data_IF_424870144112
#
_entry.id   IF_424870144112
#
_cell.length_a   1.000
_cell.length_b   1.000
_cell.length_c   1.000
_cell.angle_alpha   90.00
_cell.angle_beta   90.00
_cell.angle_gamma   90.00
#
_symmetry.space_group_name_H-M   'P 1'
#
loop_
_entity.id
_entity.type
_entity.pdbx_description
1 polymer ?
#
# COMPACT_ATOMS: atom_id res chain seq x y z
N UNK A 1 -10.80 -14.81 9.54
CA UNK A 1 -11.34 -13.89 8.37
C UNK A 1 -11.38 -12.81 8.77
N UNK A 2 -10.95 -11.81 8.83
CA UNK A 2 -11.50 -10.12 9.07
C UNK A 2 -12.58 -10.00 8.02
N UNK A 3 -13.79 -9.06 8.11
CA UNK A 3 -14.58 -9.29 7.31
C UNK A 3 -14.41 -7.96 6.47
N UNK A 4 -14.64 -8.33 5.04
CA UNK A 4 -14.16 -7.72 3.78
C UNK A 4 -14.81 -6.00 4.26
N UNK A 5 -14.37 -5.14 3.87
CA UNK A 5 -15.16 -3.78 4.49
C UNK A 5 -15.82 -3.70 2.95
N UNK A 6 -16.58 -2.55 3.25
CA UNK A 6 -17.79 -1.97 1.79
C UNK A 6 -17.13 -1.59 0.81
N UNK A 7 -15.93 -1.05 1.29
CA UNK A 7 -14.66 -0.45 -0.52
C UNK A 7 -14.69 -1.78 -0.73
N UNK A 8 -13.89 -3.39 -0.54
CA UNK A 8 -13.13 -4.16 -0.91
C UNK A 8 -14.79 -4.89 -1.32
N UNK A 9 -16.14 -5.02 -0.88
CA UNK A 9 -16.89 -5.14 -1.18
C UNK A 9 -17.23 -5.12 -2.79
N UNK A 10 -17.30 -3.78 -3.21
CA UNK A 10 -17.71 -2.46 -4.07
C UNK A 10 -16.66 -3.32 -5.05
N UNK A 11 -15.33 -3.29 -4.89
CA UNK A 11 -14.44 -3.80 -5.93
C UNK A 11 -15.11 -4.83 -6.29
N UNK A 12 -15.17 -6.02 -5.44
CA UNK A 12 -15.57 -7.46 -6.05
C UNK A 12 -16.67 -7.33 -6.84
N UNK A 13 -17.83 -6.72 -6.30
CA UNK A 13 -18.84 -6.74 -6.77
C UNK A 13 -18.76 -5.74 -8.11
N UNK A 14 -18.26 -4.88 -8.21
CA UNK A 14 -17.74 -4.26 -9.74
C UNK A 14 -17.09 -5.28 -10.71
N UNK A 15 -16.20 -6.08 -10.32
CA UNK A 15 -15.60 -7.30 -11.48
C UNK A 15 -16.42 -8.21 -11.51
N UNK A 16 -17.24 -8.59 -10.61
CA UNK A 16 -18.41 -9.48 -10.89
C UNK A 16 -19.24 -9.36 -11.89
N UNK A 17 -20.22 -8.14 -11.73
CA UNK A 17 -21.22 -7.14 -13.06
C UNK A 17 -20.25 -7.45 -14.24
N UNK A 18 -19.13 -7.26 -14.47
CA UNK A 18 -18.50 -7.19 -15.33
C UNK A 18 -17.73 -8.46 -15.89
N UNK A 19 -18.35 -9.32 -15.14
CA UNK A 19 -17.62 -10.70 -15.86
C UNK A 19 -16.27 -10.95 -15.56
N UNK A 20 -15.69 -10.39 -14.63
CA UNK A 20 -13.70 -10.57 -15.03
C UNK A 20 -13.56 -10.72 -13.04
N UNK A 21 -12.66 -11.54 -13.35
CA UNK A 21 -11.79 -12.33 -12.42
C UNK A 21 -11.07 -11.11 -11.73
N UNK A 22 -10.41 -10.57 -13.10
CA UNK A 22 -9.50 -9.60 -12.62
C UNK A 22 -8.85 -7.96 -13.81
N UNK A 23 -8.18 -7.27 -13.39
CA UNK A 23 -7.88 -6.15 -14.50
C UNK A 23 -6.60 -6.15 -14.63
N UNK A 24 -5.83 -6.86 -13.94
CA UNK A 24 -4.10 -6.70 -15.04
C UNK A 24 -4.07 -6.71 -16.00
N UNK A 25 -4.21 -7.02 -16.85
CA UNK A 25 -4.08 -6.55 -18.54
C UNK A 25 -4.92 -6.06 -19.53
N UNK A 26 -6.08 -5.31 -18.61
CA UNK A 26 -6.69 -4.42 -19.19
C UNK A 26 -6.73 -2.86 -18.97
N UNK A 27 -6.21 -2.04 -20.26
CA UNK A 27 -6.20 -1.08 -20.02
C UNK A 27 -6.99 -0.33 -19.07
N UNK A 28 -6.46 1.06 -18.46
CA UNK A 28 -7.53 1.44 -17.56
C UNK A 28 -8.38 2.71 -17.95
N UNK A 29 -7.81 3.33 -19.37
CA UNK A 29 -8.76 3.88 -20.34
C UNK A 29 -10.01 3.15 -21.03
N UNK A 30 -9.82 2.05 -21.63
CA UNK A 30 -11.17 1.20 -21.72
C UNK A 30 -11.31 0.52 -20.50
N UNK A 31 -11.18 0.30 -19.16
CA UNK A 31 -11.86 0.01 -18.61
C UNK A 31 -13.39 1.17 -17.78
N UNK A 32 -12.33 2.09 -17.95
CA UNK A 32 -13.30 3.48 -17.60
C UNK A 32 -14.07 3.73 -18.57
N UNK A 33 -13.68 3.63 -19.72
CA UNK A 33 -15.04 3.58 -20.93
C UNK A 33 -16.10 2.75 -20.66
N UNK A 34 -15.61 1.78 -19.88
CA UNK A 34 -16.43 0.30 -20.31
C UNK A 34 -17.91 0.86 -18.67
N UNK A 35 -16.89 1.32 -17.60
CA UNK A 35 -18.06 2.26 -16.94
C UNK A 35 -18.42 3.56 -17.49
N UNK A 36 -18.93 3.81 -18.62
CA UNK A 36 -19.13 5.17 -18.90
C UNK A 36 -18.85 6.31 -18.47
N UNK A 37 -17.62 6.20 -17.96
CA UNK A 37 -16.90 7.30 -17.83
C UNK A 37 -15.79 7.81 -18.98
N UNK A 38 -15.02 9.24 -19.04
CA UNK A 38 -14.13 9.45 -19.80
C UNK A 38 -13.17 9.69 -18.82
N UNK A 39 -12.20 8.98 -19.51
CA UNK A 39 -10.49 9.02 -19.03
C UNK A 39 -9.31 9.93 -20.00
N UNK A 40 -9.17 10.80 -19.42
CA UNK A 40 -7.85 11.77 -19.74
C UNK A 40 -6.74 11.38 -18.53
N UNK A 41 -5.25 11.44 -19.77
CA UNK A 41 -4.39 12.02 -18.90
C UNK A 41 -3.84 13.41 -19.33
N UNK A 42 -3.79 14.27 -18.53
CA UNK A 42 -3.48 15.51 -18.88
C UNK A 42 -2.59 16.19 -17.32
N UNK A 43 -1.70 16.98 -17.92
CA UNK A 43 -0.79 18.13 -16.44
C UNK A 43 -1.72 18.23 -15.59
N UNK A 44 -1.90 17.60 -14.21
CA UNK A 44 -2.44 18.35 -13.29
C UNK A 44 -1.55 19.51 -12.11
N UNK A 45 -1.63 20.37 -11.94
CA UNK A 45 -1.29 20.42 -10.80
C UNK A 45 -1.75 20.54 -9.72
N UNK A 46 -0.76 19.86 -8.53
CA UNK A 46 -0.78 19.95 -6.85
C UNK A 46 -1.70 18.69 -6.44
N UNK A 47 -2.06 17.40 -7.89
CA UNK A 47 -2.22 16.35 -7.38
C UNK A 47 -2.23 14.98 -8.52
N UNK A 48 -2.49 13.73 -8.20
CA UNK A 48 -1.79 12.50 -8.90
C UNK A 48 -2.85 12.63 -10.02
N UNK A 49 -4.27 12.34 -9.51
CA UNK A 49 -5.50 12.10 -9.98
C UNK A 49 -6.52 13.14 -9.58
N UNK A 50 -7.89 12.91 -10.42
CA UNK A 50 -8.93 13.82 -10.11
C UNK A 50 -10.48 13.60 -10.59
N UNK A 51 -11.32 12.81 -9.90
CA UNK A 51 -12.71 12.87 -10.62
C UNK A 51 -13.10 14.17 -10.70
N UNK A 52 -14.19 14.45 -12.10
CA UNK A 52 -15.64 15.23 -11.85
C UNK A 52 -16.56 14.80 -12.25
N UNK A 53 -17.48 14.94 -11.46
CA UNK A 53 -18.82 14.32 -11.92
C UNK A 53 -19.87 15.65 -12.82
N UNK A 54 -19.81 15.30 -13.54
CA UNK A 54 -21.07 15.51 -14.12
C UNK A 54 -22.73 15.30 -14.45
N UNK A 55 -23.66 16.21 -14.43
CA UNK A 55 -24.87 15.48 -14.86
C UNK A 55 -25.53 13.86 -15.08
N UNK A 56 -24.53 13.71 -16.16
CA UNK A 56 -24.90 12.02 -16.35
C UNK A 56 -23.91 11.21 -16.45
N UNK A 57 -22.69 12.00 -16.89
CA UNK A 57 -21.22 11.00 -16.72
C UNK A 57 -20.41 11.54 -16.29
N UNK A 58 -19.08 10.70 -15.71
CA UNK A 58 -17.65 11.52 -14.95
C UNK A 58 -16.66 11.11 -16.24
N UNK A 59 -16.03 12.39 -15.76
CA UNK A 59 -14.47 12.26 -15.93
C UNK A 59 -13.89 11.33 -14.75
N UNK A 60 -12.41 11.20 -15.30
CA UNK A 60 -11.66 10.45 -14.55
C UNK A 60 -10.04 11.12 -15.47
N UNK A 61 -9.62 12.18 -14.71
CA UNK A 61 -8.39 12.87 -14.94
C UNK A 61 -6.84 11.92 -14.36
N UNK A 62 -5.87 11.70 -14.60
CA UNK A 62 -4.74 11.04 -14.32
C UNK A 62 -3.60 11.93 -15.08
N UNK A 63 -2.49 12.72 -13.49
CA UNK A 63 -1.52 12.97 -13.94
C UNK A 63 -0.58 12.52 -14.63
N UNK A 64 0.13 12.91 -15.68
CA UNK A 64 0.71 12.87 -17.62
C UNK A 64 1.85 12.70 -16.60
N UNK A 65 1.88 13.67 -15.59
CA UNK A 65 3.90 13.75 -15.16
C UNK A 65 4.04 12.17 -14.48
N UNK A 66 3.27 11.77 -13.88
CA UNK A 66 3.58 10.75 -13.24
C UNK A 66 4.38 9.80 -13.73
N UNK A 67 5.28 8.92 -13.57
CA UNK A 67 6.55 8.22 -13.67
C UNK A 67 6.58 7.00 -14.40
N UNK A 68 5.93 6.44 -13.12
CA UNK A 68 5.66 5.11 -12.64
C UNK A 68 4.08 4.60 -13.33
N UNK A 69 4.02 3.63 -14.09
CA UNK A 69 2.83 2.99 -14.75
C UNK A 69 2.08 2.31 -13.71
N UNK A 70 2.51 1.39 -12.74
CA UNK A 70 1.86 0.96 -11.23
C UNK A 70 1.26 1.94 -10.71
N UNK A 71 1.29 3.27 -10.52
CA UNK A 71 1.43 4.30 -9.20
C UNK A 71 0.35 5.38 -10.86
N UNK A 72 0.40 5.56 -11.73
CA UNK A 72 -0.43 5.93 -12.65
C UNK A 72 -1.98 4.65 -12.70
N UNK A 73 -1.79 3.06 -12.16
CA UNK A 73 -2.99 2.44 -12.25
C UNK A 73 -3.91 2.66 -11.40
N UNK A 74 -2.51 2.60 -9.95
CA UNK A 74 -3.34 2.79 -8.68
C UNK A 74 -4.34 4.17 -8.60
N UNK A 75 -3.70 5.30 -9.26
CA UNK A 75 -4.56 6.63 -9.28
C UNK A 75 -5.76 6.30 -9.80
N UNK A 76 -6.04 6.08 -11.13
CA UNK A 76 -6.92 5.31 -12.28
C UNK A 76 -8.05 5.09 -10.79
N UNK A 77 -7.37 3.40 -10.89
CA UNK A 77 -8.53 2.31 -9.75
C UNK A 77 -8.74 3.43 -8.79
N UNK A 78 -8.45 4.16 -7.85
CA UNK A 78 -8.77 5.36 -6.80
C UNK A 78 -9.87 6.10 -7.28
N UNK A 79 -10.13 6.51 -8.65
CA UNK A 79 -10.65 7.16 -8.73
C UNK A 79 -12.15 6.98 -9.53
N UNK A 80 -11.69 5.74 -9.77
CA UNK A 80 -12.83 4.52 -10.20
C UNK A 80 -13.62 4.39 -8.63
N UNK A 81 -12.82 3.97 -7.70
CA UNK A 81 -13.19 3.67 -6.10
C UNK A 81 -14.21 5.11 -5.68
N UNK A 82 -14.14 6.61 -6.23
CA UNK A 82 -14.71 8.00 -5.71
C UNK A 82 -16.09 7.49 -6.84
N UNK A 83 -15.84 6.83 -8.37
CA UNK A 83 -17.40 6.90 -9.00
C UNK A 83 -17.93 6.11 -8.80
N UNK A 84 -17.85 4.71 -8.10
CA UNK A 84 -18.52 3.64 -7.60
C UNK A 84 -19.23 4.34 -6.09
N UNK A 85 -18.16 4.67 -5.51
CA UNK A 85 -18.74 4.79 -4.01
C UNK A 85 -19.32 5.68 -3.69
N UNK A 86 -18.90 6.77 -4.09
CA UNK A 86 -18.96 8.75 -3.86
C UNK A 86 -20.11 9.48 -4.62
N UNK A 87 -20.62 8.84 -5.68
CA UNK A 87 -21.82 9.46 -6.68
C UNK A 87 -22.75 10.21 -5.49
N UNK A 88 -22.55 11.65 -6.16
CA UNK A 88 -23.39 12.60 -5.25
C UNK A 88 -23.46 12.79 -4.05
N UNK A 89 -22.11 12.72 -3.49
CA UNK A 89 -21.64 12.79 -2.05
C UNK A 89 -20.93 13.96 -2.60
N UNK A 90 -20.91 15.00 -1.37
CA UNK A 90 -19.71 16.51 -1.66
C UNK A 90 -18.68 15.46 -1.48
N UNK A 91 -18.13 15.56 -2.38
CA UNK A 91 -16.27 15.23 -1.95
C UNK A 91 -15.73 16.50 -1.07
N UNK A 92 -14.64 16.68 -0.65
CA UNK A 92 -14.34 18.14 -0.59
C UNK A 92 -13.88 18.40 -1.83
N UNK A 93 -14.64 20.57 -2.19
CA UNK A 93 -13.71 20.86 -3.50
C UNK A 93 -12.50 20.83 -3.46
N UNK A 94 -11.84 20.08 -2.62
CA UNK A 94 -10.34 20.07 -3.21
C UNK A 94 -9.86 18.71 -3.17
N UNK A 95 -10.34 17.72 -3.56
CA UNK A 95 -9.86 16.10 -3.75
C UNK A 95 -8.60 16.08 -5.35
N UNK A 96 -7.74 16.58 -4.78
CA UNK A 96 -6.53 16.81 -5.48
C UNK A 96 -5.56 15.97 -4.61
N UNK A 97 -6.29 14.69 -5.00
CA UNK A 97 -5.70 13.12 -4.34
C UNK A 97 -3.78 13.23 -4.65
N UNK A 98 -3.10 13.51 -3.66
CA UNK A 98 -1.64 13.00 -3.67
C UNK A 98 -1.64 11.93 -2.74
N UNK A 99 -1.74 10.61 -3.73
CA UNK A 99 -1.47 9.48 -3.65
C UNK A 99 -0.47 9.29 -2.77
N UNK A 100 -0.86 8.91 -1.11
CA UNK A 100 0.60 7.88 -0.08
C UNK A 100 -0.25 7.69 0.60
N UNK A 101 -0.32 6.14 0.39
CA UNK A 101 -1.46 4.76 0.59
C UNK A 101 -0.72 5.24 2.51
N UNK A 102 0.36 5.42 2.55
CA UNK A 102 1.08 5.44 3.83
C UNK A 102 0.45 6.58 4.58
N UNK A 103 -0.05 8.14 4.05
CA UNK A 103 -0.76 9.15 4.63
C UNK A 103 -1.76 9.03 4.70
N UNK A 104 -2.44 8.15 4.16
CA UNK A 104 -4.19 7.83 3.82
C UNK A 104 -4.53 7.20 5.48
N UNK A 105 -3.69 6.26 5.70
CA UNK A 105 -3.31 5.47 6.99
C UNK A 105 -3.05 6.49 7.99
N UNK A 106 -2.65 7.47 8.23
CA UNK A 106 -2.13 8.23 9.24
C UNK A 106 -3.21 9.78 9.37
N UNK A 107 -3.65 10.04 8.05
CA UNK A 107 -4.99 10.97 8.15
C UNK A 107 -6.66 10.48 8.37
N UNK A 108 -6.96 9.79 8.97
CA UNK A 108 -8.18 9.53 9.40
C UNK A 108 -8.73 10.70 9.67
N UNK A 109 -8.37 11.62 10.39
CA UNK A 109 -8.76 12.97 10.83
C UNK A 109 -9.12 14.27 10.07
N UNK A 110 -7.95 13.93 8.72
CA UNK A 110 -8.15 15.26 7.73
C UNK A 110 -9.08 14.72 6.36
N UNK A 111 -8.91 13.49 5.99
CA UNK A 111 -9.17 13.18 4.51
C UNK A 111 -10.63 12.74 4.52
N UNK A 112 -11.51 12.90 5.41
CA UNK A 112 -12.78 12.07 5.13
C UNK A 112 -12.90 10.77 4.98
N UNK A 113 -13.13 9.77 5.53
CA UNK A 113 -13.40 8.54 5.31
C UNK A 113 -13.65 8.13 3.40
N UNK A 114 -13.89 8.76 2.83
CA UNK A 114 -14.08 8.32 1.22
C UNK A 114 -13.24 8.36 0.81
N UNK A 115 -11.52 9.14 1.27
CA UNK A 115 -10.16 8.75 0.42
C UNK A 115 -9.98 7.26 1.30
N UNK A 116 -10.15 6.76 2.37
CA UNK A 116 -9.80 5.82 3.16
C UNK A 116 -10.14 4.35 1.90
N UNK A 117 -11.56 4.43 1.92
CA UNK A 117 -12.76 3.81 1.20
C UNK A 117 -12.16 3.71 -0.17
N UNK A 118 -11.65 5.10 -0.98
CA UNK A 118 -11.45 4.76 -2.21
C UNK A 118 -9.61 4.22 -2.76
N UNK A 119 -9.12 4.24 -1.73
CA UNK A 119 -7.92 3.13 -1.12
C UNK A 119 -8.20 1.93 -1.14
N UNK A 120 -8.98 1.14 -0.14
CA UNK A 120 -9.24 0.22 -0.12
C UNK A 120 -9.97 -0.30 -1.46
N UNK A 121 -11.07 0.60 -1.76
CA UNK A 121 -11.62 -0.08 -3.14
C UNK A 121 -10.37 -0.30 -4.20
N UNK A 122 -9.39 0.74 -4.59
CA UNK A 122 -8.55 0.82 -5.83
C UNK A 122 -7.61 -0.69 -4.92
N UNK A 123 -7.20 -0.98 -3.68
CA UNK A 123 -6.16 -2.29 -3.64
C UNK A 123 -7.14 -3.59 -4.16
N UNK A 124 -8.16 -3.59 -3.62
CA UNK A 124 -9.27 -4.63 -3.98
C UNK A 124 -9.16 -4.84 -5.64
N UNK A 125 -9.48 -3.62 -6.34
CA UNK A 125 -9.66 -4.09 -8.08
C UNK A 125 -8.43 -3.98 -8.34
N UNK A 126 -7.48 -3.77 -8.03
CA UNK A 126 -5.75 -4.10 -8.68
C UNK A 126 -5.30 -5.26 -8.11
N UNK A 127 -5.57 -5.98 -6.81
CA UNK A 127 -5.00 -7.10 -6.59
C UNK A 127 -6.25 -7.63 -5.88
N UNK A 128 -7.22 -8.42 -6.05
CA UNK A 128 -8.23 -9.18 -5.71
C UNK A 128 -7.98 -9.94 -4.74
N UNK A 129 -8.25 -10.21 -3.71
CA UNK A 129 -8.26 -10.92 -2.49
C UNK A 129 -8.12 -12.44 -2.61
N UNK A 130 -9.10 -12.70 -3.61
CA UNK A 130 -8.80 -14.34 -3.87
C UNK A 130 -7.79 -14.22 -4.77
N UNK A 131 -7.54 -13.97 -5.74
CA UNK A 131 -5.99 -13.92 -6.51
C UNK A 131 -4.86 -14.04 -5.54
N UNK A 132 -5.11 -12.67 -5.18
CA UNK A 132 -3.31 -12.56 -4.05
C UNK A 132 -3.20 -13.59 -3.20
N UNK A 133 -4.09 -13.92 -2.42
CA UNK A 133 -4.09 -15.29 -1.83
C UNK A 133 -3.76 -16.84 -2.29
N UNK A 134 -4.22 -17.07 -3.73
CA UNK A 134 -3.83 -17.83 -4.35
C UNK A 134 -2.36 -17.99 -4.58
N UNK A 135 -1.77 -16.46 -5.30
CA UNK A 135 -0.54 -16.70 -5.00
C UNK A 135 0.31 -16.51 -4.13
N UNK A 136 0.04 -16.02 -2.95
CA UNK A 136 0.93 -15.95 -1.58
C UNK A 136 0.51 -17.28 -0.68
N UNK A 137 -0.39 -17.68 -0.24
CA UNK A 137 -0.54 -18.76 0.25
C UNK A 137 0.20 -20.05 0.47
N UNK A 138 1.15 -20.38 1.40
CA UNK A 138 1.70 -21.49 1.43
C UNK A 138 3.43 -21.28 0.96
N UNK A 139 3.61 -20.44 0.11
CA UNK A 139 4.74 -19.61 -0.23
C UNK A 139 5.78 -18.92 0.91
N UNK A 140 6.98 -19.23 1.79
CA UNK A 140 8.03 -18.79 2.75
C UNK A 140 8.06 -17.06 2.10
N UNK A 141 7.72 -16.18 3.11
CA UNK A 141 7.58 -14.60 2.89
C UNK A 141 9.13 -14.46 2.85
N UNK A 142 9.19 -13.63 1.67
CA UNK A 142 10.55 -13.19 1.22
C UNK A 142 10.47 -11.76 0.91
N UNK A 143 11.69 -11.22 0.50
CA UNK A 143 11.53 -10.12 -0.69
C UNK A 143 11.18 -10.26 -1.99
N UNK A 144 11.72 -11.65 -2.35
CA UNK A 144 11.32 -12.18 -3.66
C UNK A 144 9.75 -12.41 -3.92
N UNK A 145 9.30 -13.29 -2.35
CA UNK A 145 7.59 -13.31 -2.74
C UNK A 145 7.13 -11.76 -3.24
N UNK A 146 7.07 -10.78 -2.42
CA UNK A 146 6.48 -9.69 -2.37
C UNK A 146 7.24 -9.00 -3.86
N UNK A 147 8.74 -8.59 -4.31
CA UNK A 147 8.27 -8.71 -6.13
C UNK A 147 7.79 -9.43 -6.92
N UNK A 148 7.67 -10.68 -6.46
CA UNK A 148 6.71 -11.40 -7.45
C UNK A 148 5.39 -11.43 -7.57
N UNK A 149 4.71 -10.98 -6.31
CA UNK A 149 2.93 -10.54 -6.20
C UNK A 149 3.19 -8.83 -6.85
N UNK A 150 4.50 -8.45 -6.99
CA UNK A 150 4.48 -6.76 -7.20
C UNK A 150 3.89 -6.81 -8.72
N UNK A 151 4.82 -7.68 -9.02
CA UNK A 151 4.93 -7.88 -10.58
C UNK A 151 4.02 -8.65 -11.21
N UNK A 152 2.67 -9.30 -10.46
CA UNK A 152 1.90 -10.00 -11.05
C UNK A 152 0.60 -9.38 -11.06
N UNK A 153 0.72 -8.54 -10.11
CA UNK A 153 -0.46 -7.51 -9.99
C UNK A 153 -0.13 -5.93 -10.63
N UNK A 154 0.89 -5.88 -11.37
CA UNK A 154 1.60 -4.56 -11.79
C UNK A 154 1.12 -3.51 -10.48
N UNK A 155 1.44 -3.80 -9.80
CA UNK A 155 1.52 -2.86 -9.04
C UNK A 155 3.02 -2.28 -7.87
N UNK A 156 2.94 -1.20 -7.14
CA UNK A 156 4.18 -0.92 -6.25
C UNK A 156 4.56 -2.00 -5.27
N UNK A 157 5.71 -2.19 -5.03
CA UNK A 157 6.34 -2.75 -3.86
C UNK A 157 5.88 -2.58 -1.97
N UNK A 158 5.16 -1.29 -2.15
CA UNK A 158 4.52 -0.60 -1.12
C UNK A 158 3.46 -1.36 -1.43
N UNK A 159 2.34 -1.15 -2.05
CA UNK A 159 0.95 -1.04 -1.92
C UNK A 159 0.78 -2.91 -2.00
N UNK A 160 1.90 -3.68 -2.63
CA UNK A 160 1.99 -4.84 -2.25
C UNK A 160 1.52 -5.66 -0.98
N UNK A 161 2.56 -5.07 -0.18
CA UNK A 161 3.08 -5.24 1.05
C UNK A 161 1.64 -5.01 2.04
N UNK A 162 1.32 -3.36 1.67
CA UNK A 162 0.23 -3.54 2.78
C UNK A 162 -1.42 -4.43 2.04
N UNK A 163 -1.43 -4.82 1.09
CA UNK A 163 -2.14 -6.01 0.68
C UNK A 163 -1.67 -7.00 1.40
N UNK A 164 -0.69 -7.26 1.15
CA UNK A 164 -0.09 -9.00 2.22
C UNK A 164 -0.78 -8.67 4.05
N UNK A 165 -0.35 -7.26 4.18
CA UNK A 165 -0.20 -7.28 5.93
C UNK A 165 -2.29 -7.51 5.96
N UNK A 166 -2.47 -6.82 5.38
CA UNK A 166 -4.33 -6.60 5.33
C UNK A 166 -4.86 -8.02 5.45
N UNK A 167 -4.62 -9.53 4.86
CA UNK A 167 -4.82 -10.44 4.57
C UNK A 167 -4.50 -11.56 5.99
N UNK A 168 -5.44 -11.91 6.10
CA UNK A 168 -5.05 -13.19 7.03
C UNK A 168 -4.68 -14.98 6.40
N UNK A 169 -4.10 -15.52 7.72
CA UNK A 169 -3.38 -16.52 7.20
C UNK A 169 -2.40 -16.68 6.45
N UNK A 170 -1.60 -15.07 6.19
CA UNK A 170 -0.31 -15.12 5.77
C UNK A 170 0.83 -15.09 6.56
N UNK A 171 2.03 -14.99 6.36
CA UNK A 171 3.29 -14.90 7.11
C UNK A 171 2.98 -13.87 7.88
N UNK A 172 3.51 -13.94 9.68
CA UNK A 172 2.81 -12.88 9.81
C UNK A 172 3.83 -11.80 9.71
N UNK A 173 3.90 -10.34 9.55
CA UNK A 173 4.61 -9.42 9.38
C UNK A 173 4.69 -8.09 10.41
N UNK A 174 5.66 -7.39 10.36
CA UNK A 174 5.59 -6.24 10.97
C UNK A 174 5.99 -5.25 10.04
N UNK A 175 5.42 -3.68 9.71
CA UNK A 175 5.73 -2.69 8.93
C UNK A 175 6.11 -1.73 9.53
N UNK A 176 6.96 -0.96 9.32
CA UNK A 176 7.29 0.55 10.13
C UNK A 176 7.45 0.98 9.09
N UNK A 177 6.70 2.48 9.10
CA UNK A 177 7.04 3.78 8.20
C UNK A 177 8.07 4.69 8.96
N UNK A 178 8.88 5.24 7.80
CA UNK A 178 10.15 6.14 8.74
C UNK A 178 9.75 7.37 7.47
N UNK A 179 10.26 8.13 7.35
CA UNK A 179 10.68 9.84 6.89
C UNK A 179 11.06 10.91 8.11
N UNK A 180 11.82 11.45 6.75
CA UNK A 180 12.82 12.23 7.37
C UNK A 180 13.29 12.26 8.32
N UNK A 181 13.81 10.64 8.50
CA UNK A 181 14.67 10.01 9.49
C UNK A 181 14.02 9.57 11.02
N UNK A 182 12.34 9.89 11.04
CA UNK A 182 11.69 9.45 11.98
C UNK A 182 10.70 8.32 11.59
N UNK A 183 10.23 7.79 12.45
CA UNK A 183 9.11 6.57 12.46
C UNK A 183 8.18 7.85 12.53
N UNK A 184 7.42 7.27 12.04
CA UNK A 184 6.03 7.85 11.49
C UNK A 184 4.66 6.97 11.87
N UNK A 185 4.54 6.00 11.78
CA UNK A 185 3.53 4.48 12.12
C UNK A 185 4.34 3.57 11.86
N UNK A 186 3.54 2.48 12.75
CA UNK A 186 3.49 1.04 12.18
C UNK A 186 2.16 0.21 12.40
N UNK A 187 2.80 -1.02 11.56
CA UNK A 187 1.12 -1.71 11.72
C UNK A 187 2.07 -2.68 11.19
N UNK A 188 1.33 -4.43 12.03
CA UNK A 188 1.52 -5.46 11.82
C UNK A 188 0.38 -6.62 11.39
N UNK A 189 0.47 -7.49 11.08
CA UNK A 189 -0.38 -8.78 11.35
C UNK A 189 -1.00 -9.01 12.26
N UNK A 190 -2.12 -9.68 12.85
CA UNK A 190 -3.38 -9.65 14.19
C UNK A 190 -2.36 -11.00 15.07
N UNK A 191 -1.95 -11.92 13.82
CA UNK A 191 -1.42 -12.88 14.59
C UNK A 191 0.53 -12.81 15.15
N UNK A 192 0.87 -11.31 14.25
CA UNK A 192 2.43 -11.50 15.32
C UNK A 192 2.13 -11.02 16.71
N UNK A 193 2.54 -11.74 17.40
CA UNK A 193 2.44 -10.79 18.72
C UNK A 193 3.69 -10.59 19.72
N UNK A 194 3.77 -9.73 18.80
CA UNK A 194 4.96 -8.60 19.27
C UNK A 194 4.31 -7.08 19.83
N UNK A 195 5.37 -5.88 20.11
CA UNK A 195 5.21 -4.60 20.17
C UNK A 195 5.82 -4.08 20.01
N UNK A 196 6.26 -2.97 19.13
CA UNK A 196 6.66 -2.15 19.01
C UNK A 196 7.64 -1.34 20.11
N UNK A 197 9.24 -1.25 20.03
CA UNK A 197 9.35 0.04 20.93
C UNK A 197 9.02 0.93 20.69
N UNK A 198 9.23 1.94 22.10
CA UNK A 198 8.73 3.64 21.84
C UNK A 198 9.73 4.59 21.00
N UNK A 199 9.29 4.18 19.70
CA UNK A 199 9.88 5.01 18.60
C UNK A 199 9.06 6.06 17.77
N UNK A 200 8.06 6.34 18.60
CA UNK A 200 7.08 7.15 17.59
C UNK A 200 7.80 8.25 17.45
N UNK A 201 7.43 9.05 16.33
CA UNK A 201 8.59 10.53 16.13
C UNK A 201 10.05 10.47 16.37
N UNK A 202 10.31 9.29 16.60
CA UNK A 202 11.76 9.11 17.07
C UNK A 202 12.64 8.47 15.57
N UNK A 203 14.28 8.71 15.59
CA UNK A 203 14.84 7.41 15.12
C UNK A 203 14.63 6.21 14.65
N UNK A 204 14.60 5.42 14.22
CA UNK A 204 14.69 3.70 14.29
C UNK A 204 15.81 4.05 14.83
N UNK A 205 15.41 2.35 15.54
CA UNK A 205 17.11 1.97 16.28
C UNK A 205 18.14 1.85 15.75
N UNK A 206 19.52 1.99 16.64
CA UNK A 206 20.79 2.42 16.03
C UNK A 206 21.36 1.13 14.99
N UNK A 207 20.98 0.12 15.86
CA UNK A 207 21.00 -1.09 14.80
C UNK A 207 20.26 -1.79 13.73
N UNK A 208 19.13 -1.00 13.20
CA UNK A 208 18.18 -1.40 12.61
C UNK A 208 18.49 -1.09 10.95
N UNK A 209 18.00 -2.13 9.94
CA UNK A 209 18.96 -1.70 8.66
C UNK A 209 17.99 -0.40 8.38
N UNK A 210 17.20 -0.29 8.66
CA UNK A 210 16.30 1.39 8.14
C UNK A 210 17.39 2.01 8.59
N UNK A 211 17.85 2.21 10.05
CA UNK A 211 19.13 3.18 9.82
C UNK A 211 20.44 3.16 9.47
N UNK A 212 20.62 2.26 8.60
CA UNK A 212 21.95 2.11 7.81
C UNK A 212 21.47 2.74 6.56
N UNK A 213 20.25 2.24 6.09
CA UNK A 213 19.93 3.57 4.94
C UNK A 213 19.75 4.42 4.83
N UNK A 214 19.52 5.17 5.98
CA UNK A 214 19.33 6.52 6.78
C UNK A 214 20.89 7.52 6.68
N UNK A 215 21.72 6.72 6.92
CA UNK A 215 23.39 6.80 7.07
C UNK A 215 23.49 6.75 5.57
N UNK A 216 23.48 6.35 4.53
CA UNK A 216 23.76 6.19 3.48
C UNK A 216 22.51 6.91 2.02
N UNK A 217 22.26 7.90 2.93
CA UNK A 217 21.54 8.86 2.19
C UNK A 217 20.45 8.23 1.59
N UNK A 218 19.60 7.29 1.77
CA UNK A 218 18.78 6.28 1.47
C UNK A 218 19.16 5.36 -0.02
N UNK A 219 20.35 5.53 -0.12
CA UNK A 219 20.89 4.59 -1.65
C UNK A 219 21.27 3.41 -1.04
N UNK A 220 20.41 2.90 -2.31
CA UNK A 220 20.51 1.14 -2.38
C UNK A 220 21.39 0.40 -1.58
N UNK A 221 21.29 -0.14 -0.60
CA UNK A 221 23.06 -0.65 -0.07
C UNK A 221 22.89 -2.42 0.06
N UNK A 222 21.79 -2.84 0.02
CA UNK A 222 21.74 -4.16 -0.41
C UNK A 222 20.83 -5.10 -1.63
N UNK A 223 21.41 -6.09 -2.64
CA UNK A 223 21.47 -6.83 -3.88
C UNK A 223 20.90 -7.94 -3.48
N UNK A 224 19.43 -8.12 -4.65
CA UNK A 224 18.92 -9.19 -4.59
C UNK A 224 18.78 -10.33 -3.24
N UNK A 225 19.30 -11.16 -3.16
CA UNK A 225 19.30 -12.43 -2.07
C UNK A 225 19.54 -11.77 -0.71
N UNK A 226 20.84 -10.56 -0.65
CA UNK A 226 20.53 -10.30 0.97
C UNK A 226 19.73 -8.88 1.25
N UNK A 227 18.19 -8.81 0.64
CA UNK A 227 17.70 -7.83 0.23
C UNK A 227 16.84 -8.18 1.79
N UNK A 228 16.86 -9.13 2.92
CA UNK A 228 16.52 -9.55 3.99
C UNK A 228 17.97 -9.74 4.79
N UNK A 229 17.93 -9.10 5.36
CA UNK A 229 19.07 -8.54 6.58
C UNK A 229 18.53 -9.25 8.04
N UNK A 230 19.30 -10.46 8.81
CA UNK A 230 19.01 -10.46 9.79
C UNK A 230 19.51 -9.59 11.06
N UNK A 231 18.01 -9.65 12.44
CA UNK A 231 18.53 -8.66 13.03
C UNK A 231 17.56 -9.19 14.74
N UNK A 232 17.98 -8.37 15.41
CA UNK A 232 17.32 -9.29 16.99
C UNK A 232 16.00 -8.77 16.67
N UNK A 233 15.15 -10.03 17.42
CA UNK A 233 13.56 -9.36 18.16
C UNK A 233 13.61 -8.02 18.71
N UNK A 234 14.69 -7.67 19.37
CA UNK A 234 14.54 -6.76 20.63
C UNK A 234 15.37 -5.42 19.88
N UNK A 235 15.92 -5.59 18.81
CA UNK A 235 16.12 -4.27 17.69
C UNK A 235 14.92 -3.37 17.80
N UNK A 236 13.69 -3.67 17.25
CA UNK A 236 12.70 -3.27 17.17
C UNK A 236 11.41 -3.71 18.40
N UNK A 237 11.52 -4.68 18.99
CA UNK A 237 10.30 -4.88 19.81
C UNK A 237 10.87 -4.89 20.95
N UNK A 238 9.51 -4.81 22.18
CA UNK A 238 9.81 -5.03 23.60
C UNK A 238 9.62 -6.02 24.13
N UNK A 239 10.81 -6.78 24.39
CA UNK A 239 11.08 -8.29 24.62
C UNK A 239 10.08 -8.54 26.42
N UNK A 240 9.98 -7.75 27.02
CA UNK A 240 9.42 -8.06 28.74
C UNK A 240 7.75 -7.90 28.63
N UNK A 241 7.00 -7.54 27.41
CA UNK A 241 5.23 -7.75 27.68
C UNK A 241 5.33 -9.00 26.92
N UNK A 242 6.02 -9.89 26.49
CA UNK A 242 5.25 -11.30 26.26
C UNK A 242 6.41 -12.20 27.08
N UNK A 243 7.17 -11.97 27.62
CA UNK A 243 8.35 -12.65 28.33
C UNK A 243 9.24 -13.24 27.70
N UNK A 244 9.28 -12.97 26.08
CA UNK A 244 9.61 -13.28 24.88
C UNK A 244 11.78 -13.74 24.94
N UNK A 245 11.92 -14.56 24.65
CA UNK A 245 13.72 -14.48 24.36
C UNK A 245 13.67 -13.50 22.87
N UNK A 246 15.33 -13.38 23.05
CA UNK A 246 15.47 -12.57 21.89
C UNK A 246 15.59 -13.69 21.13
N UNK A 247 14.85 -13.47 20.10
CA UNK A 247 14.95 -14.29 18.63
C UNK A 247 15.45 -13.48 17.58
N UNK A 248 15.75 -14.54 16.58
CA UNK A 248 16.06 -14.12 15.01
C UNK A 248 15.13 -13.75 14.16
N UNK A 249 14.61 -12.12 13.77
CA UNK A 249 13.85 -11.90 12.99
C UNK A 249 14.86 -11.32 11.84
N UNK A 250 14.05 -11.32 10.87
CA UNK A 250 15.02 -10.27 9.53
C UNK A 250 14.37 -8.36 8.73
N UNK A 251 15.06 -7.99 8.52
CA UNK A 251 14.15 -6.60 8.47
C UNK A 251 14.82 -6.21 6.59
N UNK A 252 13.61 -6.19 6.25
CA UNK A 252 13.52 -5.76 4.31
C UNK A 252 13.28 -4.44 5.00
N UNK A 253 14.43 -3.00 3.93
CA UNK A 253 13.58 -2.11 3.36
C UNK A 253 13.79 -1.81 2.40
N UNK A 254 12.41 -0.95 1.60
CA UNK A 254 12.14 -0.29 0.69
C UNK A 254 12.32 1.00 1.10
N UNK A 255 13.41 1.57 0.87
CA UNK A 255 14.05 3.43 0.69
C UNK A 255 13.73 4.05 -0.73
N UNK A 256 13.15 5.08 -0.52
CA UNK A 256 12.89 6.27 -1.56
C UNK A 256 13.33 7.73 -1.64
N UNK A 257 14.92 7.73 -1.86
CA UNK A 257 15.32 9.16 -1.95
C UNK A 257 15.02 10.10 -2.34
N UNK A 258 14.00 10.28 -2.73
CA UNK A 258 13.57 11.28 -3.33
C UNK A 258 12.44 12.22 -2.27
N UNK A 259 12.12 11.02 -1.65
CA UNK A 259 10.51 11.71 -1.00
C UNK A 259 11.70 11.50 0.73
N UNK A 260 12.89 10.56 0.96
CA UNK A 260 13.47 10.39 1.98
C UNK A 260 12.52 9.35 2.94
N UNK A 261 12.06 8.24 2.39
CA UNK A 261 11.40 7.31 2.98
C UNK A 261 11.66 5.92 2.75
N UNK A 262 11.56 5.44 3.84
CA UNK A 262 11.36 3.95 4.50
C UNK A 262 10.47 3.25 4.36
N UNK A 263 9.77 2.45 4.37
CA UNK A 263 8.75 1.14 4.70
C UNK A 263 9.75 -0.17 4.79
N UNK A 264 10.20 -0.25 6.06
CA UNK A 264 10.65 -1.05 7.12
C UNK A 264 9.59 -2.55 7.17
N UNK A 265 10.27 -3.54 6.48
CA UNK A 265 9.47 -4.86 6.80
C UNK A 265 10.08 -5.81 7.61
N UNK A 266 9.39 -6.39 9.00
CA UNK A 266 9.88 -7.28 10.05
C UNK A 266 9.43 -8.34 9.81
N UNK A 267 10.31 -9.53 9.86
CA UNK A 267 9.10 -10.78 10.28
C UNK A 267 10.57 -11.91 11.01
N UNK A 268 9.46 -13.13 11.07
CA UNK A 268 10.65 -13.87 12.12
C UNK A 268 10.40 -15.13 11.00
N UNK A 269 11.64 -15.70 11.17
CA UNK A 269 11.38 -17.28 10.09
C UNK A 269 10.68 -18.70 10.23
#
# INVERSE_FOLDING_TARGET
MKRSTNAQIQAQKLLEDCGLDEITDLPMDLFVAGLDAVFIEEELKHCDGKIIFGNSKAVIKVNSHIQFPERKRFVAAHEIGHLIMHRGMKLPDDVFSNFNIISGMEKMLKNGTQELEANEFASELLMPEKLFMQEARGKKFSPLLIKQLAERFKASLTATVFKYLQLDNLHPICLVFIENGKVKYWKKSDELKVWLGDYNRLAPPADSVAMEYIQKDYEFIYKMEEKAQEISKSTWFNLNKYNDEDSVFYEYCIPTRRYKTILSIIWED
#
